data_IF_605195058509
#
_entry.id   IF_605195058509
#
_cell.length_a   1.000
_cell.length_b   1.000
_cell.length_c   1.000
_cell.angle_alpha   90.00
_cell.angle_beta   90.00
_cell.angle_gamma   90.00
#
_symmetry.space_group_name_H-M   'P 1'
#
loop_
_entity.id
_entity.type
_entity.pdbx_description
1 polymer ?
#
# COMPACT_ATOMS: atom_id res chain seq x y z
N UNK A 1 -11.85 20.62 -10.49
CA UNK A 1 -10.70 20.28 -9.93
C UNK A 1 -9.49 19.22 -11.17
N UNK A 2 -10.26 18.12 -11.77
CA UNK A 2 -9.70 17.30 -12.52
C UNK A 2 -9.57 18.08 -13.84
N UNK A 3 -10.52 18.52 -14.49
CA UNK A 3 -10.05 20.27 -15.74
C UNK A 3 -8.78 20.61 -15.86
N UNK A 4 -8.50 20.84 -14.27
CA UNK A 4 -7.31 21.92 -14.40
C UNK A 4 -6.35 21.29 -13.67
N UNK A 5 -6.36 19.91 -13.02
CA UNK A 5 -5.37 19.10 -13.14
C UNK A 5 -4.64 18.77 -14.24
N UNK A 6 -5.88 18.35 -15.27
CA UNK A 6 -5.25 17.31 -16.51
C UNK A 6 -4.66 18.76 -17.87
N UNK A 7 -5.27 19.93 -17.55
CA UNK A 7 -4.44 21.21 -18.33
C UNK A 7 -3.02 21.77 -17.84
N UNK A 8 -2.86 21.35 -16.28
CA UNK A 8 -1.73 22.11 -16.06
C UNK A 8 -0.84 21.09 -15.47
N UNK A 9 -1.41 20.75 -14.33
CA UNK A 9 -0.69 19.90 -13.34
C UNK A 9 0.31 18.49 -14.41
N UNK A 10 -0.48 17.95 -14.89
CA UNK A 10 -0.50 16.32 -15.41
C UNK A 10 0.64 16.91 -16.71
N UNK A 11 0.24 17.58 -17.15
CA UNK A 11 1.88 18.30 -18.26
C UNK A 11 3.09 18.41 -18.24
N UNK A 12 3.01 19.00 -16.57
CA UNK A 12 4.39 19.85 -15.60
C UNK A 12 4.60 18.69 -15.33
N UNK A 13 4.17 17.48 -14.38
CA UNK A 13 4.52 16.61 -14.19
C UNK A 13 4.83 15.46 -14.71
N UNK A 14 4.56 15.35 -16.18
CA UNK A 14 5.23 14.41 -17.25
C UNK A 14 6.61 15.12 -17.90
N UNK A 15 7.23 16.31 -17.66
CA UNK A 15 8.64 17.04 -17.74
C UNK A 15 9.75 16.26 -16.85
N UNK A 16 8.76 15.87 -15.34
CA UNK A 16 10.01 15.54 -14.71
C UNK A 16 10.29 13.82 -14.75
N UNK A 17 11.10 13.24 -14.50
CA UNK A 17 11.43 11.63 -14.46
C UNK A 17 10.19 11.07 -13.56
N UNK A 18 9.88 10.30 -13.85
CA UNK A 18 8.60 9.33 -13.17
C UNK A 18 9.01 9.14 -11.80
N UNK A 19 10.16 8.94 -11.22
CA UNK A 19 10.22 8.69 -9.84
C UNK A 19 10.22 10.14 -9.35
N UNK A 20 10.57 11.36 -9.55
CA UNK A 20 10.54 12.51 -9.19
C UNK A 20 9.24 13.11 -9.35
N UNK A 21 8.41 12.74 -10.30
CA UNK A 21 6.98 13.08 -10.34
C UNK A 21 6.37 12.26 -9.45
N UNK A 22 6.57 11.49 -9.11
CA UNK A 22 5.80 10.31 -7.97
C UNK A 22 5.83 11.55 -6.70
N UNK A 23 7.22 11.59 -6.28
CA UNK A 23 7.35 11.66 -4.94
C UNK A 23 6.82 13.54 -5.04
N UNK A 24 6.99 14.44 -5.96
CA UNK A 24 6.51 15.36 -6.00
C UNK A 24 5.00 15.59 -5.84
N UNK A 25 4.10 14.42 -6.58
CA UNK A 25 2.69 14.00 -6.18
C UNK A 25 2.36 13.69 -4.75
N UNK A 26 3.19 13.26 -4.29
CA UNK A 26 3.22 12.71 -2.42
C UNK A 26 3.56 13.80 -1.86
N UNK A 27 4.58 14.80 -2.31
CA UNK A 27 4.45 16.28 -1.36
C UNK A 27 3.07 16.83 -1.58
N UNK A 28 2.91 17.17 -3.27
CA UNK A 28 1.76 18.09 -2.94
C UNK A 28 0.63 17.82 -2.40
N UNK A 29 0.45 16.73 -2.23
CA UNK A 29 -0.70 15.81 -1.15
C UNK A 29 -0.71 16.12 0.70
N UNK A 30 0.60 16.49 0.48
CA UNK A 30 0.90 16.52 1.66
C UNK A 30 0.83 17.52 2.46
N UNK A 31 1.40 18.70 1.49
CA UNK A 31 1.00 20.15 1.76
C UNK A 31 0.20 21.11 1.04
N UNK A 32 -0.77 20.44 0.40
CA UNK A 32 -2.01 21.00 -0.03
C UNK A 32 -3.09 19.85 -0.19
N UNK A 33 -3.67 19.68 1.15
CA UNK A 33 -4.91 18.76 1.08
C UNK A 33 -6.23 19.01 0.34
N UNK A 34 -6.21 18.10 -0.66
CA UNK A 34 -7.54 18.52 -1.68
C UNK A 34 -8.55 18.80 -1.00
N UNK A 35 -9.82 19.17 -1.86
CA UNK A 35 -10.79 19.58 -1.53
C UNK A 35 -11.54 18.81 -1.71
N UNK A 36 -12.54 18.00 -0.36
CA UNK A 36 -13.18 17.59 -0.06
C UNK A 36 -14.29 17.16 -1.21
N UNK A 37 -14.72 15.93 -2.27
CA UNK A 37 -15.81 16.00 -3.19
C UNK A 37 -16.94 15.95 -2.52
N UNK A 38 -18.10 15.92 -2.84
CA UNK A 38 -19.68 15.55 -2.39
C UNK A 38 -19.61 14.51 -1.86
N UNK A 39 -20.55 14.31 -1.30
CA UNK A 39 -20.34 12.78 -0.32
C UNK A 39 -20.85 11.73 -1.48
N UNK A 40 -20.23 10.72 -1.22
CA UNK A 40 -20.59 9.42 -1.93
C UNK A 40 -22.31 9.16 -2.07
N UNK A 41 -23.25 8.30 -3.42
CA UNK A 41 -24.02 7.85 -3.03
C UNK A 41 -24.16 6.42 -2.45
N UNK A 42 -25.08 6.69 -1.62
CA UNK A 42 -25.28 5.28 -0.28
C UNK A 42 -25.45 4.31 -1.08
N UNK A 43 -25.90 4.56 -2.46
CA UNK A 43 -25.67 3.17 -3.40
C UNK A 43 -24.16 2.49 -3.59
N UNK A 44 -23.55 3.14 -3.27
CA UNK A 44 -21.83 2.89 -3.72
C UNK A 44 -21.25 1.85 -2.67
N UNK A 45 -22.08 1.90 -1.30
CA UNK A 45 -21.60 1.27 -0.12
C UNK A 45 -21.75 0.06 -0.48
N UNK A 46 -20.37 -1.11 0.00
CA UNK A 46 -20.34 -2.47 -0.02
C UNK A 46 -19.67 -2.56 1.55
N UNK A 47 -20.53 -3.90 2.16
CA UNK A 47 -19.94 -4.91 3.12
C UNK A 47 -19.50 -5.83 2.40
N UNK A 48 -17.82 -6.08 2.77
CA UNK A 48 -16.56 -6.88 2.41
C UNK A 48 -15.94 -7.23 3.18
N UNK A 49 -15.54 -8.34 3.47
CA UNK A 49 -14.67 -9.06 4.82
C UNK A 49 -14.41 -8.47 5.94
N UNK A 50 -15.80 -8.12 6.85
CA UNK A 50 -16.02 -7.89 8.21
C UNK A 50 -16.11 -5.92 8.11
N UNK A 51 -15.80 -4.98 6.83
CA UNK A 51 -15.62 -3.46 6.56
C UNK A 51 -16.57 -3.42 5.63
N UNK A 52 -17.21 -1.75 6.29
CA UNK A 52 -17.52 -0.99 5.57
C UNK A 52 -17.15 -0.33 4.93
N UNK A 53 -17.29 -0.66 3.44
CA UNK A 53 -16.84 1.04 2.64
C UNK A 53 -18.01 1.79 1.91
N UNK A 54 -17.38 3.08 2.48
CA UNK A 54 -18.71 3.85 1.58
C UNK A 54 -18.32 4.27 -0.25
N UNK A 55 -17.25 3.35 -0.45
CA UNK A 55 -17.55 3.14 -1.92
C UNK A 55 -16.31 2.40 -2.27
N UNK A 56 -16.72 1.32 -3.47
CA UNK A 56 -16.07 0.39 -3.98
C UNK A 56 -14.61 1.10 -4.71
N UNK A 57 -13.86 2.47 -4.71
CA UNK A 57 -12.57 2.82 -5.25
C UNK A 57 -11.02 3.25 -3.96
N UNK A 58 -10.66 2.11 -4.39
CA UNK A 58 -9.44 1.93 -3.30
C UNK A 58 -7.99 2.89 -4.05
N UNK A 59 -7.14 3.19 -3.42
CA UNK A 59 -6.20 3.32 -3.76
C UNK A 59 -5.32 2.33 -3.42
N UNK A 60 -4.50 2.10 -4.48
CA UNK A 60 -3.72 0.98 -4.34
C UNK A 60 -2.31 1.06 -3.98
N UNK A 61 -1.77 -0.37 -3.26
CA UNK A 61 -0.69 -0.06 -3.00
C UNK A 61 0.82 0.19 -3.71
N UNK A 62 1.99 0.86 -3.38
CA UNK A 62 2.67 1.87 -4.12
C UNK A 62 2.73 2.71 -4.77
N UNK A 63 1.92 3.26 -4.18
CA UNK A 63 1.10 4.86 -4.50
C UNK A 63 2.15 5.72 -3.05
N UNK A 64 1.31 5.12 -2.08
CA UNK A 64 1.67 5.68 -0.50
C UNK A 64 2.86 4.66 -0.15
N UNK A 65 3.70 4.30 -0.68
CA UNK A 65 4.34 3.07 0.22
C UNK A 65 4.76 3.25 1.55
N UNK A 66 5.10 4.88 2.28
CA UNK A 66 5.39 4.89 3.53
C UNK A 66 4.45 5.89 4.55
N UNK A 67 2.91 5.49 4.34
CA UNK A 67 2.11 6.11 5.04
C UNK A 67 2.28 7.65 5.13
N UNK A 68 2.92 8.45 3.93
CA UNK A 68 3.03 9.50 3.95
C UNK A 68 1.41 10.79 3.80
N UNK A 69 0.73 10.31 3.25
CA UNK A 69 -0.83 10.99 2.87
C UNK A 69 -1.50 10.15 3.09
N UNK A 70 -1.96 8.84 3.40
CA UNK A 70 -3.51 8.01 3.65
C UNK A 70 -4.39 8.80 3.81
N UNK A 71 -4.25 10.01 4.53
CA UNK A 71 -5.72 10.87 4.57
C UNK A 71 -6.03 12.02 4.20
N UNK A 72 -5.20 12.53 3.13
CA UNK A 72 -4.91 13.06 2.20
C UNK A 72 -5.82 12.51 1.02
N UNK A 73 -5.16 11.11 0.79
CA UNK A 73 -6.01 10.22 -0.44
C UNK A 73 -7.38 9.52 -0.03
N UNK A 74 -7.97 9.52 1.02
CA UNK A 74 -8.96 9.43 1.48
C UNK A 74 -10.09 10.78 1.64
N UNK A 75 -9.52 11.60 1.48
CA UNK A 75 -9.76 13.05 1.25
C UNK A 75 -10.44 13.59 -0.19
N UNK A 76 -9.34 13.35 -1.05
CA UNK A 76 -9.35 12.74 -2.33
C UNK A 76 -11.31 11.72 -3.11
N UNK A 77 -11.22 11.09 -1.97
CA UNK A 77 -12.22 10.44 -2.19
C UNK A 77 -12.52 8.78 -2.05
N UNK A 78 -11.41 8.63 -2.18
CA UNK A 78 -11.27 6.83 -1.97
C UNK A 78 -11.86 6.47 -0.93
N UNK A 79 -12.58 5.49 -1.22
CA UNK A 79 -13.55 4.87 0.05
C UNK A 79 -12.10 3.95 0.69
N UNK A 80 -11.61 3.51 0.45
CA UNK A 80 -9.74 2.83 1.23
C UNK A 80 -8.78 3.69 0.60
N UNK A 81 -7.65 3.45 1.23
CA UNK A 81 -6.20 3.42 0.86
C UNK A 81 -5.49 2.07 1.29
N UNK A 82 -4.96 2.02 0.66
CA UNK A 82 -3.74 0.60 0.77
C UNK A 82 -2.41 1.29 0.99
N UNK A 83 -1.36 1.00 1.62
CA UNK A 83 -0.04 1.63 1.75
C UNK A 83 0.63 0.79 1.86
N UNK A 84 1.80 0.75 1.45
CA UNK A 84 3.09 -0.14 0.91
C UNK A 84 3.45 -0.42 -0.01
N UNK A 85 3.81 -1.64 -0.46
CA UNK A 85 4.36 -2.68 0.35
C UNK A 85 5.74 -2.38 1.07
N UNK A 86 5.16 -2.52 2.68
CA UNK A 86 6.18 -2.22 3.57
C UNK A 86 7.20 -3.53 3.99
N UNK A 87 8.15 -3.31 4.26
CA UNK A 87 9.43 -4.32 4.70
C UNK A 87 9.67 -4.35 6.15
N UNK A 88 10.49 -5.11 6.76
CA UNK A 88 10.98 -5.18 8.19
C UNK A 88 11.60 -4.01 8.40
N UNK A 89 13.03 -3.84 7.71
CA UNK A 89 13.98 -2.72 7.66
C UNK A 89 13.79 -2.06 6.58
N UNK A 90 14.30 -0.97 6.38
CA UNK A 90 14.57 0.11 5.28
C UNK A 90 14.79 -0.44 4.43
N UNK A 91 14.60 -0.06 2.87
CA UNK A 91 15.59 -0.86 1.90
C UNK A 91 15.47 0.51 0.77
N UNK A 92 16.52 0.97 -0.08
CA UNK A 92 16.47 1.66 -1.48
C UNK A 92 15.75 1.06 -2.23
N UNK A 93 15.16 0.23 -2.70
CA UNK A 93 14.80 -0.47 -3.86
C UNK A 93 15.92 -1.02 -4.78
N UNK A 94 16.02 -0.89 -6.49
CA UNK A 94 16.74 -0.87 -7.10
C UNK A 94 16.94 -0.01 -7.74
N UNK A 95 18.34 -0.02 -8.63
CA UNK A 95 19.07 1.42 -9.03
C UNK A 95 17.71 1.81 -9.77
N UNK A 96 17.83 3.53 -10.26
CA UNK A 96 17.70 4.04 -10.66
C UNK A 96 18.00 4.15 -12.35
N UNK A 97 17.41 4.42 -13.57
CA UNK A 97 16.12 4.59 -13.64
C UNK A 97 14.89 3.08 -13.70
N UNK A 98 13.64 2.95 -12.66
CA UNK A 98 12.79 2.36 -12.11
C UNK A 98 11.59 2.24 -12.26
N UNK A 99 11.13 3.34 -13.44
CA UNK A 99 9.94 3.79 -13.35
C UNK A 99 9.76 4.24 -14.20
N UNK A 100 9.03 3.95 -15.64
CA UNK A 100 8.79 4.03 -16.71
C UNK A 100 7.34 4.52 -17.19
N UNK A 101 7.34 5.59 -18.14
CA UNK A 101 5.86 5.69 -18.98
C UNK A 101 5.50 5.20 -19.63
N UNK A 102 4.91 4.73 -20.54
CA UNK A 102 4.08 4.19 -21.55
C UNK A 102 3.15 5.03 -21.97
N UNK A 103 3.24 6.28 -22.64
CA UNK A 103 2.01 6.88 -22.50
C UNK A 103 0.80 6.73 -23.39
N UNK A 104 1.39 5.81 -24.71
CA UNK A 104 0.11 6.14 -25.69
C UNK A 104 -0.64 4.77 -25.23
N UNK A 105 0.05 3.86 -24.66
CA UNK A 105 -0.48 2.49 -24.16
C UNK A 105 -1.58 2.96 -22.49
N UNK A 106 -1.36 3.94 -21.99
CA UNK A 106 -1.99 4.03 -20.71
C UNK A 106 -1.18 3.51 -19.42
N UNK A 107 0.23 2.90 -19.85
CA UNK A 107 0.82 1.90 -18.79
C UNK A 107 1.93 2.43 -18.18
N UNK A 108 2.52 1.79 -17.39
CA UNK A 108 3.70 1.82 -16.74
C UNK A 108 4.49 0.71 -16.46
N UNK A 109 5.50 1.04 -16.65
CA UNK A 109 6.23 -0.66 -16.21
C UNK A 109 7.26 0.33 -15.09
N UNK A 110 7.61 -0.79 -13.82
CA UNK A 110 8.51 -0.38 -12.73
C UNK A 110 8.83 -1.60 -12.33
N UNK A 111 10.35 -0.98 -11.74
CA UNK A 111 10.99 -2.40 -11.18
C UNK A 111 11.92 -1.89 -9.82
N UNK A 112 10.55 -1.17 -9.03
CA UNK A 112 11.47 -0.65 -7.98
C UNK A 112 11.58 -1.55 -6.62
N UNK A 113 11.50 -2.84 -6.52
CA UNK A 113 11.77 -3.40 -5.57
C UNK A 113 11.59 -3.33 -4.07
N UNK A 114 10.65 -2.74 -4.03
CA UNK A 114 10.06 -2.74 -2.28
C UNK A 114 11.22 -1.69 -2.04
N UNK A 115 11.13 -0.41 -2.66
CA UNK A 115 12.04 0.74 -1.63
C UNK A 115 10.78 1.31 -0.67
N UNK A 116 11.18 1.25 0.26
CA UNK A 116 10.79 1.90 2.17
C UNK A 116 11.17 2.23 2.83
N UNK A 117 10.65 2.97 4.08
CA UNK A 117 11.40 3.77 4.78
C UNK A 117 11.55 2.61 5.98
N UNK A 118 10.95 1.33 5.66
CA UNK A 118 10.59 0.17 6.73
C UNK A 118 9.99 0.45 8.08
N UNK A 119 9.18 -0.82 8.58
CA UNK A 119 8.17 -0.59 9.21
C UNK A 119 8.18 0.01 10.56
N UNK A 120 8.97 0.52 11.10
CA UNK A 120 9.00 1.34 12.35
C UNK A 120 8.82 2.83 11.91
N UNK A 121 9.50 3.17 10.74
CA UNK A 121 8.85 4.57 10.01
C UNK A 121 7.81 4.95 9.60
N UNK A 122 7.18 3.84 9.03
CA UNK A 122 5.24 3.73 8.60
C UNK A 122 4.68 3.39 10.02
N UNK A 123 4.77 2.86 10.72
CA UNK A 123 4.39 2.50 12.06
C UNK A 123 4.21 3.85 12.97
N UNK A 124 4.88 5.01 12.75
CA UNK A 124 4.91 6.16 13.39
C UNK A 124 4.35 6.92 12.76
N UNK A 125 3.72 6.62 11.39
CA UNK A 125 3.00 7.61 10.66
C UNK A 125 1.84 7.21 11.03
N UNK A 126 1.24 6.20 10.59
CA UNK A 126 -0.04 5.15 10.89
C UNK A 126 -0.45 5.33 12.26
N UNK A 127 0.31 5.27 13.42
CA UNK A 127 0.17 5.95 14.91
C UNK A 127 -0.34 7.50 14.92
N UNK A 128 0.02 8.33 14.19
CA UNK A 128 -0.07 9.65 14.53
C UNK A 128 -1.77 9.91 13.82
N UNK A 129 -2.05 9.11 12.91
CA UNK A 129 -3.58 9.36 12.26
C UNK A 129 -4.35 8.39 13.01
N UNK A 130 -4.17 7.12 14.13
CA UNK A 130 -4.91 6.44 14.55
C UNK A 130 -6.41 6.88 15.01
N UNK A 131 -6.62 8.55 15.15
CA UNK A 131 -7.92 8.82 15.44
C UNK A 131 -8.82 9.52 14.18
N UNK A 132 -7.75 8.84 12.85
CA UNK A 132 -8.91 10.17 11.71
C UNK A 132 -9.80 9.83 11.16
N UNK A 133 -9.82 8.13 11.17
CA UNK A 133 -10.79 7.53 10.39
C UNK A 133 -10.70 7.00 9.22
N UNK A 134 -11.99 6.31 8.56
CA UNK A 134 -10.71 5.64 7.29
C UNK A 134 -10.64 4.35 7.45
N UNK A 135 -10.70 3.70 6.40
CA UNK A 135 -10.26 2.13 5.56
C UNK A 135 -8.68 2.97 5.31
N UNK A 136 -7.76 2.03 5.58
CA UNK A 136 -5.98 1.93 5.40
C UNK A 136 -6.02 0.31 5.72
N UNK A 137 -5.72 -0.23 4.49
CA UNK A 137 -5.19 -1.18 4.64
C UNK A 137 -3.39 -1.27 4.53
N UNK A 138 -2.78 -2.64 4.86
CA UNK A 138 -1.36 -2.12 5.16
C UNK A 138 -0.55 -3.47 3.92
N UNK A 139 -0.29 -3.05 2.86
CA UNK A 139 0.34 -4.29 2.05
C UNK A 139 1.65 -4.61 3.00
N UNK A 140 2.41 -5.92 3.01
CA UNK A 140 3.19 -6.76 3.51
C UNK A 140 3.95 -7.23 2.70
N UNK A 141 5.76 -7.36 2.85
CA UNK A 141 6.70 -7.75 1.93
C UNK A 141 7.66 -8.12 2.63
N UNK A 142 8.56 -9.45 2.73
CA UNK A 142 10.01 -9.42 2.49
C UNK A 142 11.14 -8.06 2.17
N UNK A 143 11.39 -8.07 3.03
CA UNK A 143 13.42 -7.63 2.35
C UNK A 143 14.04 -8.54 1.37
N UNK A 144 14.98 -7.71 0.98
CA UNK A 144 15.07 -8.44 -0.64
C UNK A 144 16.25 -9.59 0.10
N UNK A 145 17.05 -9.27 0.61
CA UNK A 145 18.37 -10.10 1.40
C UNK A 145 17.10 -10.56 2.87
N UNK A 146 16.15 -10.94 3.14
CA UNK A 146 16.29 -11.87 4.25
C UNK A 146 16.38 -13.38 4.39
N UNK A 147 16.68 -13.90 4.97
CA UNK A 147 17.10 -15.04 5.37
C UNK A 147 16.07 -15.72 5.63
N UNK A 148 14.82 -15.32 6.20
CA UNK A 148 13.55 -16.06 6.53
C UNK A 148 12.56 -15.02 6.17
N UNK A 149 11.79 -15.08 4.59
CA UNK A 149 10.71 -14.14 4.08
C UNK A 149 9.52 -14.73 5.25
N UNK A 150 8.93 -15.75 5.70
CA UNK A 150 8.07 -15.58 6.09
C UNK A 150 7.84 -15.26 7.64
N UNK A 151 8.73 -14.93 7.96
CA UNK A 151 9.44 -14.17 9.63
C UNK A 151 8.77 -12.93 9.42
N UNK A 152 9.48 -12.26 7.97
CA UNK A 152 9.20 -10.72 7.76
C UNK A 152 7.36 -10.65 7.37
N UNK A 153 7.03 -11.23 6.83
CA UNK A 153 5.44 -11.50 7.04
C UNK A 153 4.92 -11.45 8.15
N UNK A 154 5.23 -12.54 9.09
CA UNK A 154 4.73 -12.46 10.90
C UNK A 154 4.58 -11.42 11.21
N UNK A 155 6.44 -10.47 11.42
CA UNK A 155 6.14 -9.32 11.84
C UNK A 155 5.59 -8.72 11.48
N UNK A 156 5.70 -8.38 9.84
CA UNK A 156 4.60 -7.17 9.71
C UNK A 156 3.22 -7.45 10.49
N UNK A 157 2.69 -8.27 10.13
CA UNK A 157 1.56 -8.40 10.74
C UNK A 157 1.56 -8.32 12.49
N UNK A 158 2.23 -8.51 12.93
CA UNK A 158 1.56 -8.60 14.26
C UNK A 158 2.01 -6.87 14.56
N UNK A 159 3.08 -6.09 13.85
CA UNK A 159 3.55 -4.93 14.02
C UNK A 159 2.87 -3.56 14.04
N UNK A 160 1.51 -4.30 12.68
CA UNK A 160 0.97 -3.07 11.92
C UNK A 160 -0.43 -3.62 12.46
N UNK A 161 -0.74 -4.53 13.23
CA UNK A 161 -2.62 -5.08 13.56
C UNK A 161 -2.90 -4.16 14.38
N UNK A 162 -2.91 -3.52 15.82
CA UNK A 162 -3.14 -2.38 16.18
C UNK A 162 -4.04 -1.13 15.49
N UNK A 163 -3.54 -0.86 13.88
CA UNK A 163 -3.58 0.18 13.20
C UNK A 163 -4.15 -0.17 11.87
N UNK A 164 -3.91 -1.28 11.35
CA UNK A 164 -4.73 -1.55 10.12
C UNK A 164 -5.83 -1.97 10.07
N UNK A 165 -6.19 -1.47 8.93
CA UNK A 165 -7.75 -2.04 8.22
C UNK A 165 -8.42 -3.48 8.06
N UNK A 166 -6.77 -3.73 6.93
CA UNK A 166 -7.18 -5.16 6.70
C UNK A 166 -5.31 -5.15 6.21
N UNK A 167 -5.20 -5.82 5.84
CA UNK A 167 -3.41 -6.87 5.41
C UNK A 167 -3.90 -7.47 3.62
N UNK A 168 -3.02 -6.91 3.28
CA UNK A 168 -2.32 -7.83 1.70
C UNK A 168 -0.88 -8.26 1.88
N UNK A 169 -0.78 -9.63 1.79
CA UNK A 169 -0.19 -10.14 1.65
C UNK A 169 0.50 -10.40 0.33
N UNK A 170 1.66 -9.90 -0.17
CA UNK A 170 2.02 -9.39 -1.27
C UNK A 170 3.49 -10.43 -1.83
N UNK A 171 2.76 -11.79 -2.73
CA UNK A 171 3.80 -12.96 -3.24
C UNK A 171 4.23 -12.68 -4.51
N UNK A 172 3.58 -11.31 -5.18
CA UNK A 172 3.51 -11.33 -6.07
C UNK A 172 3.98 -9.84 -7.39
N UNK A 173 5.17 -9.34 -6.27
CA UNK A 173 6.23 -8.39 -7.12
C UNK A 173 7.51 -9.49 -7.90
N UNK A 174 7.19 -8.91 -9.45
CA UNK A 174 8.85 -9.35 -10.35
C UNK A 174 9.74 -8.63 -9.88
N UNK A 175 9.89 -8.27 -8.84
CA UNK A 175 11.14 -6.99 -8.48
C UNK A 175 12.01 -7.15 -7.34
N UNK A 176 11.20 -8.39 -6.72
CA UNK A 176 12.11 -9.36 -5.82
C UNK A 176 12.62 -10.08 -5.91
N UNK A 177 13.86 -10.67 -6.49
CA UNK A 177 14.62 -12.01 -6.89
C UNK A 177 14.07 -13.17 -5.98
N UNK A 178 13.35 -14.05 -6.42
CA UNK A 178 12.85 -15.34 -5.81
C UNK A 178 11.45 -15.28 -4.82
N UNK A 179 11.43 -14.24 -4.98
CA UNK A 179 9.97 -13.77 -3.87
C UNK A 179 8.48 -14.66 -4.43
N UNK A 180 8.62 -14.42 -5.77
CA UNK A 180 7.38 -15.56 -6.51
C UNK A 180 7.58 -17.00 -6.62
N UNK A 181 8.89 -17.46 -6.08
CA UNK A 181 9.00 -18.93 -5.31
C UNK A 181 7.63 -19.16 -4.50
N UNK A 182 7.72 -18.07 -3.64
CA UNK A 182 6.71 -17.72 -2.50
C UNK A 182 5.15 -18.25 -2.87
N UNK A 183 4.81 -18.33 -4.10
CA UNK A 183 3.63 -18.48 -4.77
C UNK A 183 3.63 -20.28 -4.92
N UNK A 184 4.66 -21.07 -4.95
CA UNK A 184 4.12 -22.84 -4.80
C UNK A 184 3.61 -23.16 -4.16
N UNK A 185 2.73 -24.01 -4.63
CA UNK A 185 1.62 -24.59 -3.21
C UNK A 185 2.15 -24.63 -1.74
N UNK A 186 3.20 -25.62 -1.56
CA UNK A 186 3.86 -25.40 -0.20
C UNK A 186 4.26 -24.51 0.12
N UNK A 187 4.84 -23.62 -0.68
CA UNK A 187 5.67 -22.58 0.38
C UNK A 187 4.80 -21.23 0.40
N UNK A 188 3.28 -21.48 -0.20
CA UNK A 188 2.19 -20.80 -0.16
C UNK A 188 1.37 -21.14 1.16
N UNK A 189 1.11 -22.09 1.58
CA UNK A 189 0.21 -22.80 2.59
C UNK A 189 1.34 -22.35 3.99
N UNK A 190 2.70 -22.71 3.82
CA UNK A 190 3.33 -22.37 5.21
C UNK A 190 3.44 -21.07 5.76
N UNK A 191 3.45 -20.10 4.70
CA UNK A 191 2.91 -19.02 5.05
C UNK A 191 1.88 -18.29 5.32
N UNK A 192 0.64 -18.60 4.41
CA UNK A 192 0.03 -18.28 5.12
C UNK A 192 -0.94 -18.77 6.38
N UNK A 193 -0.36 -19.91 6.66
CA UNK A 193 -0.67 -20.68 8.23
C UNK A 193 -0.39 -19.89 9.03
N UNK A 194 1.19 -19.08 8.74
CA UNK A 194 2.00 -18.78 9.95
C UNK A 194 1.11 -17.55 10.00
N UNK A 195 0.93 -16.76 8.76
CA UNK A 195 0.42 -15.20 8.82
C UNK A 195 -1.02 -15.35 9.32
N UNK A 196 -1.72 -16.12 9.74
CA UNK A 196 -2.95 -16.58 10.09
C UNK A 196 -2.68 -16.71 11.28
N UNK A 197 -2.11 -17.16 12.09
CA UNK A 197 -1.63 -17.46 13.14
C UNK A 197 -1.30 -16.06 14.04
N UNK A 198 -0.06 -15.88 13.08
CA UNK A 198 0.64 -14.06 13.26
C UNK A 198 -0.67 -13.29 13.53
N UNK A 199 -2.05 -13.21 13.05
CA UNK A 199 -3.15 -12.46 12.80
C UNK A 199 -3.96 -13.02 14.81
N UNK A 200 -3.88 -14.28 14.62
CA UNK A 200 -4.98 -14.77 15.54
C UNK A 200 -4.11 -14.43 16.82
N UNK A 201 -2.64 -14.93 17.26
CA UNK A 201 -1.70 -14.36 18.32
C UNK A 201 -2.72 -13.02 18.58
N UNK A 202 -2.71 -11.79 18.26
CA UNK A 202 -2.86 -10.36 18.15
C UNK A 202 -4.19 -9.88 18.31
N UNK A 203 -5.17 -11.01 17.65
CA UNK A 203 -6.61 -10.41 17.86
C UNK A 203 -7.17 -9.99 18.78
N UNK A 204 -6.37 -10.73 20.07
CA UNK A 204 -7.25 -10.00 21.46
C UNK A 204 -7.14 -8.71 21.90
N UNK A 205 -6.21 -8.25 21.14
CA UNK A 205 -5.78 -7.29 21.60
C UNK A 205 -5.85 -5.63 20.78
N UNK A 206 -5.60 -6.48 19.14
CA UNK A 206 -5.75 -5.46 17.99
C UNK A 206 -7.42 -5.85 17.20
N UNK A 207 -7.68 -6.43 17.68
CA UNK A 207 -8.98 -6.30 16.88
C UNK A 207 -8.88 -7.50 15.70
N UNK A 208 -10.01 -7.94 14.80
CA UNK A 208 -9.94 -8.51 13.96
C UNK A 208 -9.56 -8.24 12.21
N UNK A 209 -8.65 -8.53 11.92
CA UNK A 209 -8.24 -7.73 10.89
C UNK A 209 -8.05 -8.85 9.58
N UNK A 210 -8.93 -8.64 8.30
CA UNK A 210 -8.57 -9.62 7.27
C UNK A 210 -7.84 -9.37 6.81
N UNK A 211 -7.13 -10.87 6.34
CA UNK A 211 -5.61 -10.80 5.23
C UNK A 211 -6.33 -11.01 4.22
N UNK A 212 -5.98 -10.71 3.10
CA UNK A 212 -6.17 -11.12 1.97
C UNK A 212 -4.61 -11.31 0.90
N UNK A 213 -4.97 -12.03 0.02
CA UNK A 213 -3.50 -12.45 -0.68
C UNK A 213 -3.62 -12.08 -2.23
N UNK A 214 -2.49 -11.24 -2.10
CA UNK A 214 -2.11 -10.29 -4.03
C UNK A 214 -1.40 -11.66 -4.58
N UNK A 215 -2.16 -12.12 -5.82
CA UNK A 215 -1.43 -12.84 -6.92
C UNK A 215 -0.88 -12.22 -8.01
N UNK A 216 -0.44 -12.24 -8.55
CA UNK A 216 0.31 -12.15 -9.97
C UNK A 216 -0.93 -12.64 -11.07
N UNK A 217 -1.61 -11.82 -12.13
CA UNK A 217 -1.95 -12.04 -13.23
C UNK A 217 -1.82 -13.38 -14.14
#
# INVERSE_FOLDING_TARGET
MIRAFDAFSLPLLRWFDPEDSHRLAIQGLRLLPPVRPRPDDAKLAVRAFGLNFPNPIGMAAGFDKNAEVPDALLRLGFGFVEIGTVTPKPQTGNPRPRLFRLERDEAVINRLGFNNDGADAVLRRLASRAHHGGIVGVNVGANRDSPDRVADYVKLIETFAPLASYFTVNVSSPNTPGLRNLQHAAALDDLLAKVIDARERVRKHAGDSPVLLKVAP
#
